data_IF_906290337828
#
_entry.id   IF_906290337828
#
_cell.length_a   1.000
_cell.length_b   1.000
_cell.length_c   1.000
_cell.angle_alpha   90.00
_cell.angle_beta   90.00
_cell.angle_gamma   90.00
#
_symmetry.space_group_name_H-M   'P 1'
#
loop_
_entity.id
_entity.type
_entity.pdbx_description
1 polymer ?
#
# COMPACT_ATOMS: atom_id res chain seq x y z
N UNK A 1 58.44 10.72 20.74
CA UNK A 1 58.01 11.84 20.26
C UNK A 1 58.64 13.30 20.00
N UNK A 2 59.50 13.56 19.25
CA UNK A 2 60.61 14.16 18.74
C UNK A 2 60.40 14.41 17.25
N UNK A 3 59.74 13.94 16.92
CA UNK A 3 59.42 13.43 15.50
C UNK A 3 58.74 14.30 14.37
N UNK A 4 58.20 15.48 14.72
CA UNK A 4 57.65 15.77 13.31
C UNK A 4 58.58 17.19 12.83
N UNK A 5 59.22 17.50 13.68
CA UNK A 5 59.86 18.71 13.85
C UNK A 5 61.60 18.02 12.58
N UNK A 6 61.63 17.38 13.15
CA UNK A 6 62.96 16.58 12.70
C UNK A 6 62.74 15.64 10.91
N UNK A 7 61.55 14.98 10.99
CA UNK A 7 60.76 14.38 9.99
C UNK A 7 60.13 15.36 8.75
N UNK A 8 59.88 16.82 8.89
CA UNK A 8 59.56 17.63 8.19
C UNK A 8 61.28 18.49 8.09
N UNK A 9 62.39 18.31 8.30
CA UNK A 9 63.64 19.37 8.20
C UNK A 9 63.13 20.59 8.09
N UNK A 10 62.53 20.85 9.21
CA UNK A 10 61.89 22.64 9.40
C UNK A 10 62.98 23.42 10.24
N UNK A 11 64.42 22.70 10.06
CA UNK A 11 65.55 23.22 9.88
C UNK A 11 66.54 24.33 9.04
N UNK A 12 66.00 23.52 7.98
CA UNK A 12 65.98 24.14 6.63
C UNK A 12 65.50 25.52 6.31
N UNK A 13 65.89 26.79 6.29
CA UNK A 13 65.02 28.18 5.79
C UNK A 13 64.32 28.29 4.77
N UNK A 14 64.53 27.15 3.35
CA UNK A 14 63.40 26.97 2.43
C UNK A 14 62.28 26.21 3.08
N UNK A 15 62.71 24.93 3.85
CA UNK A 15 61.85 24.06 4.25
C UNK A 15 60.54 24.72 4.75
N UNK A 16 60.81 25.56 5.72
CA UNK A 16 60.22 26.56 6.57
C UNK A 16 59.19 27.14 6.13
N UNK A 17 60.31 28.12 4.75
CA UNK A 17 59.09 28.95 3.84
C UNK A 17 58.10 28.32 3.26
N UNK A 18 58.56 27.26 2.64
CA UNK A 18 57.92 26.02 1.89
C UNK A 18 56.56 25.48 2.93
N UNK A 19 56.66 25.51 4.06
CA UNK A 19 55.74 24.83 4.80
C UNK A 19 55.00 26.16 5.27
N UNK A 20 55.25 27.55 5.41
CA UNK A 20 54.37 28.54 5.79
C UNK A 20 53.67 29.39 4.80
N UNK A 21 54.06 28.51 3.54
CA UNK A 21 53.27 28.99 2.08
C UNK A 21 51.82 27.79 1.94
N UNK A 22 52.55 27.02 2.32
CA UNK A 22 51.24 25.52 2.57
C UNK A 22 50.08 25.91 3.73
N UNK A 23 50.73 26.68 4.52
CA UNK A 23 49.76 27.07 5.67
C UNK A 23 48.64 28.29 4.76
N UNK A 24 49.37 29.24 4.58
CA UNK A 24 48.67 30.63 4.01
C UNK A 24 48.16 29.87 3.10
N UNK A 25 48.34 29.23 1.92
CA UNK A 25 47.60 28.07 0.82
C UNK A 25 46.00 27.36 1.37
N UNK A 26 46.00 27.07 2.43
CA UNK A 26 45.30 26.38 3.18
C UNK A 26 43.73 27.52 3.96
N UNK A 27 44.68 28.24 4.69
CA UNK A 27 43.74 28.99 4.83
C UNK A 27 43.27 30.07 3.53
N UNK A 28 43.78 30.52 2.55
CA UNK A 28 43.04 31.34 1.21
C UNK A 28 41.80 30.14 0.88
N UNK A 29 42.33 29.18 0.36
CA UNK A 29 41.22 27.93 0.32
C UNK A 29 40.49 27.83 1.02
N UNK A 30 40.62 28.09 2.01
CA UNK A 30 39.66 27.55 3.29
C UNK A 30 38.34 29.12 3.26
N UNK A 31 38.60 30.31 2.73
CA UNK A 31 38.02 31.75 2.09
C UNK A 31 37.34 31.61 1.05
N UNK A 32 38.16 30.70 -0.08
CA UNK A 32 37.45 30.32 -1.36
C UNK A 32 36.08 29.84 -0.98
N UNK A 33 34.98 30.29 -1.57
CA UNK A 33 33.71 29.66 -1.07
C UNK A 33 33.30 28.92 -2.29
N UNK A 34 34.21 28.44 -3.16
CA UNK A 34 33.81 27.33 -4.13
C UNK A 34 33.77 26.18 -3.93
N UNK A 35 34.24 25.57 -2.39
CA UNK A 35 34.23 23.79 -2.33
C UNK A 35 32.96 24.21 -1.51
N UNK A 36 32.42 24.80 -0.54
CA UNK A 36 31.44 25.04 0.11
C UNK A 36 29.87 25.39 -0.81
N UNK A 37 30.22 26.22 -1.81
CA UNK A 37 28.75 26.53 -2.43
C UNK A 37 28.34 25.30 -3.40
N UNK A 38 29.53 24.59 -3.80
CA UNK A 38 29.61 23.01 -4.93
C UNK A 38 28.17 22.23 -3.88
N UNK A 39 29.27 22.15 -2.57
CA UNK A 39 29.14 21.06 -1.37
C UNK A 39 27.53 21.27 -0.77
N UNK A 40 27.39 22.49 -0.83
CA UNK A 40 25.71 23.25 -0.20
C UNK A 40 25.12 22.46 -1.35
N UNK A 41 25.27 23.12 -2.50
CA UNK A 41 24.27 23.17 -3.42
C UNK A 41 23.87 21.67 -3.72
N UNK A 42 24.91 20.75 -3.90
CA UNK A 42 24.49 19.45 -3.84
C UNK A 42 23.33 18.62 -2.92
N UNK A 43 24.05 19.10 -1.58
CA UNK A 43 23.16 18.60 -0.16
C UNK A 43 21.74 19.27 -0.42
N UNK A 44 21.59 20.41 -0.90
CA UNK A 44 20.33 20.98 -1.02
C UNK A 44 19.38 20.10 -2.09
N UNK A 45 19.82 19.76 -3.35
CA UNK A 45 19.72 19.06 -4.10
C UNK A 45 19.15 17.34 -3.61
N UNK A 46 20.24 17.29 -3.16
CA UNK A 46 19.68 15.78 -2.45
C UNK A 46 18.69 15.75 -1.54
N UNK A 47 18.26 16.57 -0.93
CA UNK A 47 16.81 16.81 0.40
C UNK A 47 15.95 17.05 -0.07
N UNK A 48 16.20 17.67 -1.46
CA UNK A 48 15.08 18.29 -2.50
C UNK A 48 14.03 16.70 -3.26
N UNK A 49 15.56 16.06 -3.69
CA UNK A 49 15.03 14.46 -4.62
C UNK A 49 14.26 13.63 -3.23
N UNK A 50 15.23 13.51 -1.86
CA UNK A 50 14.64 12.76 -0.93
C UNK A 50 13.11 13.02 -0.02
N UNK A 51 12.90 14.74 -0.19
CA UNK A 51 11.54 15.38 0.01
C UNK A 51 10.29 14.95 -1.05
N UNK A 52 10.80 14.87 -2.13
CA UNK A 52 9.78 14.57 -3.14
C UNK A 52 9.78 12.51 -3.55
N UNK A 53 11.16 11.84 -3.26
CA UNK A 53 10.57 10.65 -3.05
C UNK A 53 9.81 10.16 -1.98
N UNK A 54 9.94 11.20 -0.44
CA UNK A 54 8.87 10.49 0.60
C UNK A 54 7.86 10.77 0.25
N UNK A 55 7.41 12.23 -0.59
CA UNK A 55 5.66 12.64 -0.95
C UNK A 55 5.39 11.23 -1.57
N UNK A 56 5.77 10.57 -2.48
CA UNK A 56 5.71 9.53 -3.11
C UNK A 56 5.62 8.68 -2.57
N UNK A 57 5.92 8.27 -1.52
CA UNK A 57 6.04 6.91 -0.53
C UNK A 57 4.70 7.22 -0.17
N UNK A 58 4.61 8.45 0.47
CA UNK A 58 3.27 9.04 1.40
C UNK A 58 1.99 8.70 0.47
N UNK A 59 2.06 9.23 -0.89
CA UNK A 59 0.91 8.98 -1.86
C UNK A 59 0.36 7.49 -2.04
N UNK A 60 1.82 7.20 -2.46
CA UNK A 60 1.55 5.02 -2.49
C UNK A 60 0.69 4.09 -1.21
N UNK A 61 1.12 4.88 -0.37
CA UNK A 61 0.84 4.59 1.27
C UNK A 61 -1.00 5.07 1.57
N UNK A 62 -1.16 6.00 1.19
CA UNK A 62 -2.60 6.81 1.31
C UNK A 62 -3.52 5.64 0.04
N UNK A 63 -2.95 5.33 -1.25
CA UNK A 63 -3.88 4.73 -2.15
C UNK A 63 -4.01 3.14 -1.43
N UNK A 64 -3.13 2.39 -1.02
CA UNK A 64 -2.83 0.78 -0.17
C UNK A 64 -3.62 1.25 0.18
N UNK A 65 -3.96 2.08 1.54
CA UNK A 65 -4.40 2.03 2.51
C UNK A 65 -6.37 1.79 2.03
N UNK A 66 -6.45 3.07 1.07
CA UNK A 66 -8.12 2.92 0.54
C UNK A 66 -8.23 1.39 -0.31
N UNK A 67 -7.58 0.75 -0.97
CA UNK A 67 -7.56 -0.86 -0.88
C UNK A 67 -7.75 -1.68 -0.56
N UNK A 68 -7.06 -1.30 1.04
CA UNK A 68 -7.05 -2.35 2.13
C UNK A 68 -8.32 -1.77 2.57
N UNK A 69 -9.59 -0.83 2.37
CA UNK A 69 -10.39 -0.30 3.31
C UNK A 69 -11.78 -0.79 2.85
N UNK A 70 -11.33 -0.76 1.49
CA UNK A 70 -12.70 -1.47 0.37
C UNK A 70 -12.91 -2.86 0.52
N UNK A 71 -11.75 -3.75 0.81
CA UNK A 71 -11.76 -4.97 1.41
C UNK A 71 -12.22 -5.41 2.36
N UNK A 72 -12.22 -4.31 2.93
CA UNK A 72 -13.12 -4.53 4.75
C UNK A 72 -14.64 -4.07 4.55
N UNK A 73 -15.26 -3.07 3.78
CA UNK A 73 -16.66 -2.71 3.76
C UNK A 73 -17.38 -3.52 2.95
N UNK A 74 -16.46 -4.69 2.26
CA UNK A 74 -17.96 -5.31 1.27
C UNK A 74 -17.16 -6.75 2.18
N UNK A 75 -17.88 -7.43 3.22
CA UNK A 75 -17.93 -8.68 3.93
C UNK A 75 -18.38 -10.01 3.03
N UNK A 76 -17.54 -10.14 2.10
CA UNK A 76 -17.49 -11.50 0.93
C UNK A 76 -16.31 -12.15 1.15
N UNK A 77 -17.10 -13.75 1.53
CA UNK A 77 -16.14 -14.35 1.80
C UNK A 77 -14.80 -14.92 0.77
N UNK A 78 -13.59 -14.55 0.76
CA UNK A 78 -12.65 -14.68 0.41
C UNK A 78 -12.34 -13.20 -0.79
N UNK A 79 -12.77 -12.47 -0.62
CA UNK A 79 -11.85 -10.89 -1.45
C UNK A 79 -11.30 -10.32 -0.85
N UNK A 80 -11.51 -10.13 0.80
CA UNK A 80 -10.60 -9.47 1.78
C UNK A 80 -9.75 -9.99 1.70
N UNK A 81 -9.49 -11.39 1.72
CA UNK A 81 -8.09 -12.27 2.19
C UNK A 81 -7.27 -12.26 0.37
N UNK A 82 -8.29 -12.25 -0.49
CA UNK A 82 -7.25 -12.35 -1.68
C UNK A 82 -6.53 -10.45 -2.31
N UNK A 83 -7.58 -9.46 -1.77
CA UNK A 83 -6.86 -8.61 -1.88
C UNK A 83 -5.89 -8.13 -0.76
N UNK A 84 -5.97 -8.53 0.14
CA UNK A 84 -5.22 -7.73 1.59
C UNK A 84 -3.71 -8.43 0.69
N UNK A 85 -3.90 -9.93 0.60
CA UNK A 85 -2.52 -10.91 -0.08
C UNK A 85 -2.06 -10.68 -1.07
N UNK A 86 -2.75 -9.59 -1.22
CA UNK A 86 -1.83 -9.17 -3.14
C UNK A 86 -1.22 -7.69 -3.21
N UNK A 87 -1.80 -7.10 -2.19
CA UNK A 87 -1.25 -5.75 -1.36
C UNK A 87 -0.10 -5.54 -0.67
N UNK A 88 0.23 -6.90 0.27
CA UNK A 88 1.08 -7.18 1.23
C UNK A 88 2.47 -6.48 0.55
N UNK A 89 2.93 -7.65 -0.17
CA UNK A 89 4.59 -7.02 -1.00
C UNK A 89 4.79 -5.82 -0.99
N UNK A 90 3.48 -5.06 -2.03
CA UNK A 90 3.64 -3.68 -2.42
C UNK A 90 3.64 -2.90 -1.02
N UNK A 91 2.65 -2.92 -0.29
CA UNK A 91 2.66 -2.41 1.02
C UNK A 91 3.75 -1.98 2.20
N UNK A 92 4.34 -3.45 2.04
CA UNK A 92 5.95 -3.32 2.63
C UNK A 92 7.33 -3.09 1.92
N UNK A 93 6.84 -3.01 0.79
CA UNK A 93 8.17 -2.17 0.15
C UNK A 93 7.90 -0.55 0.55
N UNK A 94 6.96 -0.38 0.08
CA UNK A 94 6.27 0.97 0.28
C UNK A 94 6.75 1.82 1.17
N UNK A 95 6.47 0.78 2.41
CA UNK A 95 6.64 1.23 3.88
C UNK A 95 8.56 1.05 4.34
N UNK A 96 8.97 0.58 3.82
CA UNK A 96 10.20 -0.23 3.81
C UNK A 96 11.00 1.39 3.46
N UNK A 97 10.69 1.68 2.03
CA UNK A 97 11.34 3.19 1.24
C UNK A 97 10.56 4.07 1.85
N UNK A 98 9.52 4.48 2.73
CA UNK A 98 8.65 5.88 3.27
C UNK A 98 9.80 5.80 4.65
N UNK A 99 10.33 4.77 5.45
CA UNK A 99 11.51 4.40 6.24
C UNK A 99 12.71 5.00 6.10
N UNK A 100 13.06 4.52 4.28
CA UNK A 100 14.16 4.93 4.12
C UNK A 100 14.86 6.27 3.61
N UNK A 101 13.26 6.70 3.48
CA UNK A 101 13.20 7.93 2.60
C UNK A 101 13.59 9.17 4.43
N UNK A 102 12.96 8.82 5.57
CA UNK A 102 12.99 9.15 6.35
C UNK A 102 14.46 9.06 7.10
N UNK A 103 14.82 8.33 6.88
CA UNK A 103 16.82 8.01 7.37
C UNK A 103 17.52 9.35 6.61
N UNK A 104 17.44 8.99 5.69
CA UNK A 104 17.79 9.84 4.29
C UNK A 104 17.75 11.20 4.78
N UNK A 105 16.74 11.69 4.48
CA UNK A 105 16.35 12.99 5.09
C UNK A 105 17.60 13.61 6.58
N UNK A 106 17.04 12.66 7.46
CA UNK A 106 17.67 12.98 8.85
C UNK A 106 19.11 12.96 8.58
N UNK A 107 19.51 12.11 8.04
CA UNK A 107 21.37 12.06 7.39
C UNK A 107 22.01 13.35 6.74
N UNK A 108 20.96 13.69 5.85
CA UNK A 108 21.56 14.94 4.90
C UNK A 108 20.97 16.05 5.48
N UNK A 109 20.16 16.53 6.64
CA UNK A 109 20.02 17.75 7.19
C UNK A 109 21.04 17.58 7.86
N UNK A 110 21.51 16.46 9.01
CA UNK A 110 23.15 16.41 9.84
C UNK A 110 24.17 17.00 8.92
N UNK A 111 24.01 16.43 7.54
CA UNK A 111 25.43 16.69 7.26
C UNK A 111 25.44 18.30 6.37
N UNK A 112 24.14 18.85 6.02
CA UNK A 112 23.70 20.48 5.63
C UNK A 112 23.97 20.78 6.97
N UNK A 113 23.65 20.72 8.21
CA UNK A 113 24.22 21.45 9.13
C UNK A 113 25.61 21.49 9.63
N UNK A 114 26.42 20.29 9.77
CA UNK A 114 27.57 20.09 9.46
C UNK A 114 28.51 20.83 8.54
N UNK A 115 27.98 21.24 7.47
CA UNK A 115 28.59 21.69 6.19
C UNK A 115 28.74 23.23 6.46
N UNK A 116 27.38 23.95 6.89
CA UNK A 116 27.11 25.05 7.34
C UNK A 116 27.91 25.48 8.63
N UNK A 117 28.23 24.55 9.47
CA UNK A 117 28.99 24.94 10.89
C UNK A 117 30.64 25.01 10.28
N UNK A 118 30.92 24.46 9.65
CA UNK A 118 32.64 24.49 9.17
C UNK A 118 32.89 25.95 7.87
N UNK A 119 31.58 25.78 7.04
CA UNK A 119 32.12 27.26 6.24
C UNK A 119 31.07 28.40 6.88
N UNK A 120 30.89 28.56 8.37
CA UNK A 120 30.67 29.67 9.22
C UNK A 120 32.02 30.59 8.79
N UNK A 121 32.00 32.09 8.76
CA UNK A 121 32.75 32.74 9.09
C UNK A 121 33.15 32.66 10.24
N UNK A 122 32.71 32.42 11.68
CA UNK A 122 33.58 31.84 12.85
C UNK A 122 34.57 30.71 13.09
N UNK A 123 34.06 29.85 12.44
CA UNK A 123 35.01 28.70 11.50
C UNK A 123 36.47 28.71 10.75
N UNK A 124 35.76 29.80 9.75
CA UNK A 124 37.13 30.76 9.21
C UNK A 124 38.44 31.05 9.73
N UNK A 125 37.86 32.28 10.92
CA UNK A 125 38.51 33.09 11.63
C UNK A 125 39.16 31.80 12.69
N UNK A 126 38.60 30.96 13.53
CA UNK A 126 39.29 30.16 14.46
C UNK A 126 40.79 29.34 13.36
N UNK A 127 40.29 28.73 12.09
CA UNK A 127 41.23 28.13 11.88
C UNK A 127 42.62 29.08 10.79
N UNK A 128 41.64 30.14 10.48
CA UNK A 128 42.89 31.34 10.31
C UNK A 128 43.86 31.74 11.57
N UNK A 129 43.18 31.73 12.82
CA UNK A 129 44.09 31.74 14.14
C UNK A 129 44.85 31.22 14.35
N UNK A 130 44.68 29.46 14.34
CA UNK A 130 45.32 28.82 14.49
C UNK A 130 46.67 28.24 13.59
N UNK A 131 46.22 28.95 12.05
CA UNK A 131 47.55 28.20 10.96
C UNK A 131 48.17 29.89 11.23
N UNK A 132 47.69 31.52 11.39
CA UNK A 132 48.57 32.19 12.39
C UNK A 132 49.87 31.94 12.96
N UNK A 133 49.30 31.33 14.58
CA UNK A 133 50.32 31.03 15.54
C UNK A 133 50.76 29.61 15.66
N UNK A 134 50.96 28.98 13.91
CA UNK A 134 51.86 27.65 14.05
C UNK A 134 52.48 28.44 12.86
N UNK A 135 52.49 29.20 12.16
CA UNK A 135 53.19 30.05 11.58
C UNK A 135 54.51 31.02 12.42
N UNK A 136 53.87 31.61 13.27
CA UNK A 136 54.38 32.20 14.26
C UNK A 136 55.40 31.18 15.23
N UNK A 137 54.93 30.22 15.76
CA UNK A 137 56.05 29.35 16.03
C UNK A 137 56.71 28.63 15.58
N UNK A 138 56.48 28.38 14.41
CA UNK A 138 57.76 27.94 13.24
C UNK A 138 58.87 28.57 13.14
N UNK A 139 58.33 29.92 12.86
CA UNK A 139 59.12 31.04 12.20
C UNK A 139 60.17 31.43 14.08
N UNK A 140 59.57 31.09 14.94
CA UNK A 140 60.58 31.48 16.36
C UNK A 140 61.34 29.84 16.95
N UNK A 141 61.42 28.78 16.18
CA UNK A 141 61.94 27.91 16.33
C UNK A 141 61.49 27.13 17.92
N UNK A 142 59.84 27.30 18.06
CA UNK A 142 59.37 26.76 19.56
C UNK A 142 58.91 24.87 19.46
N UNK A 143 60.14 24.34 19.44
CA UNK A 143 60.03 22.74 19.56
C UNK A 143 59.04 22.33 19.81
N UNK A 144 58.66 22.44 20.87
CA UNK A 144 57.97 21.88 21.81
C UNK A 144 55.86 22.32 21.52
N UNK A 145 55.91 23.86 21.32
CA UNK A 145 54.78 24.29 20.83
C UNK A 145 54.30 23.86 19.78
N UNK A 146 55.37 23.80 18.46
CA UNK A 146 54.87 23.20 17.04
C UNK A 146 53.96 22.22 16.87
N UNK A 147 54.12 20.58 18.06
CA UNK A 147 53.62 19.65 17.73
C UNK A 147 52.02 20.30 18.06
N UNK A 148 52.05 20.72 19.19
CA UNK A 148 50.32 21.30 19.68
C UNK A 148 49.79 22.16 18.81
N UNK A 149 50.09 22.52 18.20
CA UNK A 149 49.67 23.90 17.10
C UNK A 149 49.67 23.30 15.79
N UNK A 150 50.93 22.65 15.62
CA UNK A 150 50.39 21.77 14.16
C UNK A 150 49.54 20.65 14.38
N UNK A 151 49.13 20.09 15.23
CA UNK A 151 47.99 18.69 15.64
C UNK A 151 46.48 19.58 15.64
N UNK A 152 46.41 20.47 16.39
CA UNK A 152 45.33 21.65 16.30
C UNK A 152 45.08 22.37 15.00
N UNK A 153 45.84 23.05 14.50
CA UNK A 153 45.93 23.32 12.62
C UNK A 153 45.39 22.02 11.87
N UNK A 154 46.01 21.01 11.71
CA UNK A 154 45.42 20.14 11.14
C UNK A 154 43.97 19.03 11.23
N UNK A 155 43.85 18.97 12.65
CA UNK A 155 42.62 19.19 13.63
C UNK A 155 41.56 19.74 12.11
N UNK A 156 41.61 21.01 12.63
CA UNK A 156 40.62 21.83 12.34
C UNK A 156 40.68 22.20 10.94
N UNK A 157 42.02 21.93 10.06
CA UNK A 157 41.68 21.88 8.53
C UNK A 157 41.12 20.76 7.90
N UNK A 158 41.47 19.54 8.82
CA UNK A 158 40.37 18.19 8.75
C UNK A 158 39.38 18.17 8.76
N UNK A 159 38.54 18.95 10.07
CA UNK A 159 37.33 18.90 10.34
C UNK A 159 37.09 20.45 8.71
N UNK A 160 37.73 21.18 8.89
CA UNK A 160 37.28 22.15 7.45
C UNK A 160 37.00 21.53 5.84
N UNK A 161 37.55 20.76 6.04
CA UNK A 161 38.00 20.08 4.19
C UNK A 161 37.38 19.08 3.92
N UNK A 162 37.80 17.94 5.13
CA UNK A 162 37.05 16.92 4.75
C UNK A 162 35.22 16.34 4.72
N UNK A 163 34.69 17.26 5.60
CA UNK A 163 33.18 17.16 5.02
C UNK A 163 32.92 17.76 3.64
N UNK A 164 33.46 19.41 3.16
CA UNK A 164 33.40 19.57 2.06
C UNK A 164 33.85 18.86 0.78
N UNK A 165 35.30 17.58 1.36
CA UNK A 165 35.91 17.18 0.03
C UNK A 165 34.81 15.79 0.02
N UNK A 166 34.59 15.36 1.12
CA UNK A 166 33.72 13.79 0.48
C UNK A 166 32.22 14.16 0.26
N UNK A 167 31.54 15.34 0.79
CA UNK A 167 30.57 15.72 -0.30
C UNK A 167 30.55 16.48 -1.86
N UNK A 168 32.26 16.88 -2.47
CA UNK A 168 32.20 16.74 -3.62
C UNK A 168 32.53 15.83 -4.12
N UNK A 169 33.07 14.44 -3.59
CA UNK A 169 33.79 13.84 -3.92
C UNK A 169 32.45 13.06 -4.96
N UNK A 170 31.29 12.63 -3.48
CA UNK A 170 30.18 12.24 -3.93
C UNK A 170 29.08 12.53 -4.98
N UNK A 171 29.44 14.25 -4.86
CA UNK A 171 28.84 15.15 -5.95
C UNK A 171 29.24 14.13 -7.20
N UNK A 172 30.12 14.45 -7.31
CA UNK A 172 30.68 13.47 -8.76
C UNK A 172 30.54 12.44 -9.46
N UNK A 173 30.54 11.18 -8.53
CA UNK A 173 30.30 10.19 -8.75
C UNK A 173 28.45 9.94 -8.58
N UNK A 174 27.54 11.14 -8.09
CA UNK A 174 26.45 10.66 -8.04
C UNK A 174 26.08 11.45 -9.82
N UNK A 175 26.56 12.67 -9.96
CA UNK A 175 26.50 13.35 -11.41
C UNK A 175 26.69 11.89 -12.46
N UNK A 176 27.72 11.24 -12.32
CA UNK A 176 28.24 10.28 -12.89
C UNK A 176 27.49 9.29 -13.49
N UNK A 177 27.00 8.70 -12.70
CA UNK A 177 26.30 7.30 -12.46
C UNK A 177 24.97 7.05 -12.23
N UNK A 178 24.35 7.84 -10.93
CA UNK A 178 23.24 7.82 -10.04
C UNK A 178 21.82 8.91 -10.45
N UNK A 179 22.53 10.19 -10.64
CA UNK A 179 21.86 11.35 -10.93
C UNK A 179 20.18 10.83 -11.77
N UNK A 180 20.60 10.06 -13.07
CA UNK A 180 20.15 10.22 -14.34
C UNK A 180 19.08 9.42 -13.77
N UNK A 181 19.52 8.16 -13.04
CA UNK A 181 18.59 6.62 -12.62
C UNK A 181 17.70 6.77 -12.06
N UNK A 182 18.08 7.91 -10.90
CA UNK A 182 17.29 8.10 -10.21
C UNK A 182 16.00 9.60 -10.31
N UNK A 183 16.22 10.57 -10.89
CA UNK A 183 15.52 10.98 -11.78
C UNK A 183 14.35 10.48 -12.34
N UNK A 184 14.87 9.60 -13.24
CA UNK A 184 13.96 8.79 -14.22
C UNK A 184 13.06 7.81 -13.31
N UNK A 185 13.48 7.23 -12.43
CA UNK A 185 12.59 6.02 -11.39
C UNK A 185 11.51 7.05 -10.60
N UNK A 186 12.20 7.94 -10.18
CA UNK A 186 10.98 9.45 -9.32
C UNK A 186 9.90 9.79 -10.36
N UNK A 187 10.39 10.24 -11.83
CA UNK A 187 9.33 10.80 -12.60
C UNK A 187 8.29 9.16 -13.19
N UNK A 188 8.60 8.45 -13.18
CA UNK A 188 7.92 7.03 -13.77
C UNK A 188 7.09 7.12 -12.33
N UNK A 189 8.00 7.03 -11.43
CA UNK A 189 6.73 7.04 -9.97
C UNK A 189 5.61 8.02 -9.48
N UNK A 190 6.00 9.11 -10.01
CA UNK A 190 5.23 10.64 -9.91
C UNK A 190 3.86 10.53 -10.71
N UNK A 191 4.26 9.73 -12.10
CA UNK A 191 2.61 9.57 -12.61
C UNK A 191 1.89 9.15 -12.39
N UNK A 192 1.89 7.79 -11.50
CA UNK A 192 0.90 6.97 -10.66
C UNK A 192 -0.22 7.14 -9.64
N UNK A 193 0.17 7.97 -8.63
CA UNK A 193 -1.21 8.63 -7.95
C UNK A 193 -1.56 9.71 -8.61
N UNK A 194 -1.89 10.06 -9.48
CA UNK A 194 -2.51 10.97 -10.19
C UNK A 194 -3.77 10.04 -10.57
N UNK A 195 -3.81 9.00 -11.20
CA UNK A 195 -4.86 8.23 -11.86
C UNK A 195 -5.96 8.09 -10.96
N UNK A 196 -5.68 8.02 -9.64
CA UNK A 196 -6.49 6.75 -8.27
C UNK A 196 -7.19 7.83 -7.96
N UNK A 197 -7.35 9.13 -7.66
CA UNK A 197 -8.01 10.39 -7.30
C UNK A 197 -9.77 9.71 -8.57
N UNK A 198 -9.18 9.47 -9.36
CA UNK A 198 -10.79 9.16 -10.14
C UNK A 198 -11.39 7.67 -9.42
N UNK A 199 -10.73 6.98 -9.21
CA UNK A 199 -11.23 5.71 -8.34
C UNK A 199 -11.75 5.79 -6.78
N UNK A 200 -11.18 6.81 -5.90
CA UNK A 200 -11.88 7.08 -4.84
C UNK A 200 -13.13 7.89 -4.58
N UNK A 201 -13.85 7.54 -5.93
CA UNK A 201 -15.34 8.17 -5.99
C UNK A 201 -15.70 6.96 -5.56
N UNK A 202 -16.47 6.77 -3.73
CA UNK A 202 -16.99 5.71 -3.35
C UNK A 202 -18.56 5.32 -4.03
N UNK A 203 -19.30 6.21 -5.34
CA UNK A 203 -20.00 6.47 -5.51
C UNK A 203 -20.16 5.33 -6.93
N UNK A 204 -19.06 5.32 -7.41
CA UNK A 204 -19.00 4.41 -8.89
C UNK A 204 -19.16 2.72 -8.49
N UNK A 205 -18.36 2.19 -7.36
CA UNK A 205 -18.45 0.58 -6.83
C UNK A 205 -20.26 0.67 -6.17
N UNK A 206 -20.54 1.07 -5.66
CA UNK A 206 -21.65 1.67 -4.88
C UNK A 206 -22.86 1.33 -6.01
N UNK A 207 -22.82 1.70 -7.11
CA UNK A 207 -23.67 2.19 -7.86
C UNK A 207 -23.39 1.11 -9.39
N UNK A 208 -22.76 0.49 -9.62
CA UNK A 208 -22.86 -0.67 -10.08
C UNK A 208 -22.87 -1.41 -9.47
N UNK A 209 -22.83 -2.03 -8.16
CA UNK A 209 -23.49 -3.39 -7.48
C UNK A 209 -24.95 -2.91 -7.26
N UNK A 210 -25.47 -1.25 -6.91
CA UNK A 210 -26.92 -0.99 -6.89
C UNK A 210 -27.55 -1.54 -8.10
N UNK A 211 -27.08 -1.31 -9.30
CA UNK A 211 -27.20 -1.15 -10.52
C UNK A 211 -27.53 -3.01 -11.36
N UNK A 212 -26.26 -4.05 -10.50
CA UNK A 212 -27.10 -4.87 -11.03
C UNK A 212 -27.99 -5.76 -9.58
N UNK A 213 -27.86 -5.38 -8.49
CA UNK A 213 -29.09 -5.44 -7.62
C UNK A 213 -30.60 -5.23 -8.26
N UNK A 214 -30.84 -4.22 -8.71
CA UNK A 214 -31.81 -3.54 -9.75
C UNK A 214 -32.12 -4.17 -10.85
N UNK A 215 -31.20 -4.85 -11.41
CA UNK A 215 -31.52 -5.77 -12.53
C UNK A 215 -32.16 -7.10 -12.01
N UNK A 216 -31.20 -7.37 -11.21
CA UNK A 216 -31.95 -8.74 -10.42
C UNK A 216 -33.45 -8.63 -9.76
N UNK A 217 -33.63 -7.43 -9.35
CA UNK A 217 -34.93 -7.43 -8.63
C UNK A 217 -35.93 -7.39 -9.85
N UNK A 218 -35.71 -6.69 -11.40
CA UNK A 218 -36.24 -7.13 -12.43
C UNK A 218 -36.41 -8.12 -12.95
N UNK A 219 -35.52 -8.75 -12.65
CA UNK A 219 -35.82 -10.15 -13.62
C UNK A 219 -37.12 -11.18 -12.45
N UNK A 220 -36.73 -11.21 -10.94
CA UNK A 220 -37.40 -11.63 -10.06
C UNK A 220 -39.06 -11.34 -10.23
N UNK A 221 -39.11 -9.71 -10.68
CA UNK A 221 -40.58 -9.21 -10.46
C UNK A 221 -41.14 -9.86 -11.87
N UNK A 222 -40.36 -9.91 -12.63
CA UNK A 222 -40.97 -10.47 -14.31
C UNK A 222 -40.65 -11.93 -14.11
N UNK A 223 -40.34 -12.86 -12.81
CA UNK A 223 -40.74 -14.06 -13.23
C UNK A 223 -41.76 -14.76 -12.28
N UNK A 224 -42.18 -13.61 -11.11
CA UNK A 224 -43.42 -13.29 -10.45
C UNK A 224 -44.73 -12.54 -11.24
N UNK A 225 -44.23 -12.20 -11.73
CA UNK A 225 -45.69 -11.47 -12.82
C UNK A 225 -46.40 -13.15 -13.66
N UNK A 226 -44.87 -13.83 -14.40
CA UNK A 226 -45.27 -14.95 -15.02
C UNK A 226 -45.90 -15.58 -14.17
N UNK A 227 -45.44 -16.06 -12.72
CA UNK A 227 -46.19 -17.58 -12.38
C UNK A 227 -47.59 -16.65 -11.88
N UNK A 228 -47.72 -15.60 -11.09
CA UNK A 228 -49.11 -14.65 -11.09
C UNK A 228 -49.92 -14.96 -12.28
N UNK A 229 -49.72 -15.24 -13.26
CA UNK A 229 -50.63 -15.39 -14.28
C UNK A 229 -50.72 -16.45 -15.08
N UNK A 230 -49.61 -17.62 -14.25
CA UNK A 230 -50.23 -19.05 -14.32
C UNK A 230 -51.11 -19.46 -13.72
N UNK A 231 -51.06 -18.75 -12.08
CA UNK A 231 -51.53 -19.57 -10.85
C UNK A 231 -53.26 -18.70 -11.66
N UNK A 232 -53.40 -17.30 -12.53
CA UNK A 232 -55.10 -17.23 -12.55
C UNK A 232 -55.24 -17.83 -13.74
N UNK A 233 -54.14 -18.53 -14.31
CA UNK A 233 -55.04 -19.73 -15.57
C UNK A 233 -55.79 -21.10 -14.80
N UNK A 234 -54.56 -21.22 -14.02
CA UNK A 234 -55.18 -22.54 -13.06
C UNK A 234 -56.41 -22.82 -12.27
N UNK A 235 -56.65 -21.45 -11.81
CA UNK A 235 -57.75 -21.34 -11.12
C UNK A 235 -58.91 -20.71 -12.01
N UNK A 236 -58.60 -20.51 -13.16
CA UNK A 236 -60.08 -20.61 -14.21
C UNK A 236 -60.19 -22.27 -14.25
N UNK A 237 -59.15 -22.93 -14.63
CA UNK A 237 -59.50 -24.46 -15.18
C UNK A 237 -60.23 -25.01 -14.03
N UNK A 238 -59.41 -24.97 -12.68
CA UNK A 238 -60.31 -25.22 -11.71
C UNK A 238 -61.75 -25.26 -11.76
N UNK A 239 -61.84 -23.63 -11.72
CA UNK A 239 -63.56 -23.34 -11.86
C UNK A 239 -64.33 -23.70 -12.77
N UNK A 240 -63.61 -23.95 -13.86
CA UNK A 240 -64.59 -24.62 -14.90
C UNK A 240 -64.61 -26.33 -14.84
N UNK A 241 -63.93 -27.11 -14.13
CA UNK A 241 -63.46 -28.41 -14.11
C UNK A 241 -64.90 -28.60 -13.16
N UNK A 242 -65.04 -26.95 -11.91
CA UNK A 242 -65.97 -27.87 -10.91
C UNK A 242 -67.74 -26.96 -11.59
N UNK A 243 -67.59 -26.33 -12.78
CA UNK A 243 -68.89 -26.17 -13.24
C UNK A 243 -69.24 -27.65 -13.78
N UNK A 244 -68.36 -28.14 -14.61
CA UNK A 244 -68.64 -29.08 -15.17
C UNK A 244 -68.62 -30.64 -14.56
N UNK A 245 -68.18 -30.78 -13.59
CA UNK A 245 -68.41 -31.39 -12.24
C UNK A 245 -69.97 -31.41 -11.53
N UNK A 246 -70.19 -30.43 -11.41
CA UNK A 246 -71.67 -29.87 -11.27
C UNK A 246 -73.01 -30.56 -11.80
N UNK A 247 -72.63 -30.17 -13.59
CA UNK A 247 -73.24 -30.52 -14.73
C UNK A 247 -73.24 -32.09 -14.77
N UNK A 248 -72.11 -33.01 -14.60
CA UNK A 248 -72.52 -34.27 -14.45
C UNK A 248 -72.97 -34.61 -13.39
N UNK A 249 -72.88 -33.98 -12.15
CA UNK A 249 -73.73 -34.50 -10.60
C UNK A 249 -74.90 -34.59 -11.29
N UNK A 250 -75.87 -33.45 -12.23
CA UNK A 250 -77.25 -33.07 -11.87
C UNK A 250 -77.50 -34.29 -13.20
N UNK A 251 -77.26 -34.32 -13.98
CA UNK A 251 -77.44 -35.26 -15.22
C UNK A 251 -77.25 -36.60 -14.41
N UNK A 252 -76.41 -37.22 -13.57
CA UNK A 252 -76.33 -38.38 -13.16
C UNK A 252 -77.51 -38.49 -12.18
N UNK A 253 -77.97 -37.18 -11.58
CA UNK A 253 -79.34 -36.76 -10.99
C UNK A 253 -80.47 -37.43 -11.42
N UNK A 254 -80.35 -37.05 -12.84
CA UNK A 254 -81.59 -37.18 -13.65
C UNK A 254 -81.55 -38.60 -14.18
N UNK A 255 -80.26 -38.80 -14.77
CA UNK A 255 -80.74 -40.74 -15.04
C UNK A 255 -80.96 -41.06 -13.69
N UNK A 256 -80.73 -41.08 -12.73
CA UNK A 256 -81.03 -42.00 -11.66
C UNK A 256 -82.37 -41.34 -11.28
N UNK A 257 -83.04 -40.66 -11.33
CA UNK A 257 -84.09 -40.35 -11.48
C UNK A 257 -85.72 -41.41 -12.65
N UNK A 258 -84.72 -41.42 -13.51
CA UNK A 258 -85.17 -41.94 -14.71
C UNK A 258 -85.51 -43.86 -14.11
N UNK A 259 -83.97 -44.21 -14.02
CA UNK A 259 -83.65 -45.53 -13.27
C UNK A 259 -84.52 -46.02 -12.38
N UNK A 260 -85.37 -47.06 -12.23
CA UNK A 260 -86.43 -47.22 -10.81
C UNK A 260 -85.92 -47.89 -9.78
N UNK A 261 -86.29 -47.66 -8.74
CA UNK A 261 -85.43 -47.72 -7.49
C UNK A 261 -84.65 -49.55 -7.32
N UNK A 262 -85.46 -50.37 -7.90
CA UNK A 262 -85.28 -51.67 -8.16
C UNK A 262 -83.83 -52.12 -8.90
N UNK A 263 -83.71 -50.71 -9.84
CA UNK A 263 -82.63 -51.38 -10.87
C UNK A 263 -80.81 -50.77 -10.66
N UNK A 264 -81.56 -49.39 -9.30
CA UNK A 264 -80.25 -48.91 -9.08
C UNK A 264 -79.39 -49.84 -8.17
N UNK A 265 -80.48 -50.73 -7.68
CA UNK A 265 -79.62 -51.85 -6.75
C UNK A 265 -79.23 -52.89 -7.02
N UNK A 266 -79.59 -53.14 -8.72
CA UNK A 266 -78.47 -54.63 -9.49
C UNK A 266 -77.18 -54.41 -9.72
N UNK A 267 -76.62 -54.93 -8.85
CA UNK A 267 -74.90 -55.24 -8.71
C UNK A 267 -74.58 -55.50 -9.49
N UNK A 268 -75.21 -56.46 -10.61
CA UNK A 268 -75.01 -57.05 -11.44
C UNK A 268 -74.69 -56.45 -12.93
N UNK A 269 -75.43 -55.33 -13.12
CA UNK A 269 -75.75 -55.33 -14.24
C UNK A 269 -76.01 -53.37 -14.14
N UNK A 270 -75.28 -52.44 -13.86
CA UNK A 270 -75.34 -51.30 -13.75
C UNK A 270 -75.85 -50.64 -14.88
N UNK A 271 -76.70 -49.45 -15.66
CA UNK A 271 -77.01 -48.75 -16.46
C UNK A 271 -75.20 -48.03 -16.90
N UNK A 272 -75.39 -48.38 -18.13
CA UNK A 272 -73.76 -47.76 -19.19
C UNK A 272 -73.84 -46.46 -19.00
N UNK A 273 -74.81 -45.74 -18.64
CA UNK A 273 -75.11 -44.20 -18.69
C UNK A 273 -74.45 -43.67 -17.52
N UNK A 274 -74.71 -44.29 -16.44
CA UNK A 274 -74.25 -44.53 -15.05
C UNK A 274 -72.72 -44.40 -14.65
N UNK A 275 -72.05 -45.58 -15.64
CA UNK A 275 -70.82 -45.99 -15.44
C UNK A 275 -69.70 -44.76 -16.05
N UNK A 276 -70.27 -44.50 -17.24
CA UNK A 276 -69.49 -43.36 -17.50
C UNK A 276 -69.73 -42.30 -17.38
N UNK A 277 -70.67 -41.95 -16.29
CA UNK A 277 -70.87 -40.57 -16.13
C UNK A 277 -70.05 -40.76 -14.80
N UNK A 278 -69.60 -41.85 -14.04
CA UNK A 278 -69.12 -41.92 -13.15
C UNK A 278 -67.23 -42.03 -13.31
N UNK A 279 -67.06 -42.79 -14.33
CA UNK A 279 -65.37 -42.46 -14.89
C UNK A 279 -65.34 -40.58 -15.66
N UNK A 280 -66.51 -40.24 -16.15
CA UNK A 280 -66.32 -38.66 -16.07
C UNK A 280 -65.81 -38.23 -15.09
N UNK A 281 -66.34 -38.11 -14.41
CA UNK A 281 -66.48 -37.48 -12.47
C UNK A 281 -65.37 -37.81 -12.12
N UNK A 282 -64.59 -39.05 -12.23
CA UNK A 282 -63.87 -39.50 -11.84
C UNK A 282 -62.48 -38.86 -11.98
N UNK A 283 -62.53 -39.11 -13.52
CA UNK A 283 -61.45 -38.29 -14.63
C UNK A 283 -61.54 -36.75 -14.12
N UNK A 284 -62.27 -35.97 -13.92
CA UNK A 284 -62.56 -34.77 -13.66
C UNK A 284 -61.87 -34.44 -12.42
N UNK A 285 -62.25 -35.27 -11.20
CA UNK A 285 -61.23 -34.90 -9.99
C UNK A 285 -60.01 -35.46 -10.02
N UNK A 286 -59.75 -36.51 -10.75
CA UNK A 286 -58.09 -36.35 -11.01
C UNK A 286 -57.32 -35.13 -11.28
N UNK A 287 -57.99 -34.50 -12.60
CA UNK A 287 -57.46 -33.66 -13.35
C UNK A 287 -57.58 -32.67 -12.48
N UNK A 288 -59.21 -32.26 -11.63
CA UNK A 288 -58.85 -30.78 -10.58
C UNK A 288 -57.66 -30.81 -9.62
N UNK A 289 -57.11 -32.61 -8.92
CA UNK A 289 -56.17 -32.41 -8.13
C UNK A 289 -54.83 -32.63 -8.93
N UNK A 290 -54.42 -32.18 -9.93
CA UNK A 290 -53.54 -32.19 -10.31
C UNK A 290 -53.17 -30.77 -10.55
N UNK A 291 -53.77 -30.34 -11.44
CA UNK A 291 -54.25 -28.63 -11.26
C UNK A 291 -54.15 -27.98 -10.10
N UNK A 292 -54.69 -28.49 -8.71
CA UNK A 292 -54.48 -27.84 -7.68
C UNK A 292 -53.04 -28.13 -6.90
N UNK A 293 -52.39 -29.34 -6.98
CA UNK A 293 -51.07 -29.61 -6.81
C UNK A 293 -49.87 -28.73 -7.33
N UNK A 294 -49.93 -28.39 -8.78
CA UNK A 294 -49.33 -27.70 -9.63
C UNK A 294 -49.20 -25.96 -8.63
N UNK A 295 -50.94 -25.69 -8.86
CA UNK A 295 -50.97 -24.42 -8.30
C UNK A 295 -50.28 -24.27 -6.66
N UNK A 296 -50.64 -25.55 -5.62
CA UNK A 296 -49.48 -25.26 -4.62
C UNK A 296 -48.61 -25.21 -4.48
N UNK A 297 -47.69 -25.62 -5.65
CA UNK A 297 -46.19 -25.70 -5.61
C UNK A 297 -45.93 -24.17 -6.33
N UNK A 298 -46.58 -23.51 -7.44
CA UNK A 298 -46.34 -22.77 -7.80
C UNK A 298 -46.30 -21.06 -7.04
N UNK A 299 -47.37 -21.49 -5.54
CA UNK A 299 -47.58 -20.18 -4.85
C UNK A 299 -46.58 -20.53 -3.78
N UNK A 300 -45.78 -21.91 -3.46
CA UNK A 300 -44.41 -22.30 -3.01
C UNK A 300 -43.43 -21.11 -3.34
N UNK A 301 -42.97 -21.63 -4.60
CA UNK A 301 -41.96 -20.76 -5.27
C UNK A 301 -42.83 -19.03 -5.26
N UNK A 302 -43.68 -19.09 -5.23
CA UNK A 302 -44.19 -17.48 -5.42
C UNK A 302 -43.47 -16.79 -3.78
N UNK A 303 -44.05 -17.27 -2.86
CA UNK A 303 -43.67 -16.70 -1.59
C UNK A 303 -42.03 -17.19 -1.22
N UNK A 304 -41.40 -18.25 -1.82
CA UNK A 304 -40.22 -17.52 -1.62
C UNK A 304 -39.68 -16.40 -2.77
N UNK A 305 -40.08 -16.39 -4.05
CA UNK A 305 -39.73 -15.00 -4.25
C UNK A 305 -39.83 -13.82 -4.07
N UNK A 306 -41.12 -13.75 -3.53
CA UNK A 306 -41.02 -12.26 -2.44
C UNK A 306 -40.69 -11.75 -1.88
N UNK A 307 -39.88 -12.93 -0.39
CA UNK A 307 -38.71 -13.02 0.60
C UNK A 307 -37.91 -12.25 -0.09
N UNK A 308 -37.21 -13.24 -1.03
CA UNK A 308 -36.00 -12.87 -2.22
C UNK A 308 -35.89 -11.21 -2.21
N UNK A 309 -37.14 -10.50 -3.00
CA UNK A 309 -37.30 -8.93 -3.24
C UNK A 309 -37.26 -8.42 -2.07
N UNK A 310 -37.55 -8.63 -0.87
CA UNK A 310 -37.76 -7.90 0.53
C UNK A 310 -36.14 -7.95 0.51
N UNK A 311 -35.74 -9.19 0.25
CA UNK A 311 -34.44 -8.85 0.92
C UNK A 311 -33.15 -8.25 -0.28
N UNK A 312 -33.27 -8.14 -1.46
CA UNK A 312 -32.98 -6.65 -2.10
C UNK A 312 -32.97 -5.66 -1.71
N UNK A 313 -34.62 -5.60 -1.39
CA UNK A 313 -34.71 -4.28 -1.36
C UNK A 313 -34.15 -3.50 -0.02
N UNK A 314 -33.87 -4.54 0.71
CA UNK A 314 -33.39 -3.93 2.07
C UNK A 314 -31.70 -3.92 2.19
N UNK A 315 -31.34 -4.44 1.11
CA UNK A 315 -30.00 -4.21 1.27
C UNK A 315 -29.57 -2.89 0.44
N UNK A 316 -30.72 -2.78 -0.83
CA UNK A 316 -30.55 -1.53 -1.27
C UNK A 316 -30.72 -0.01 -0.41
N UNK A 317 -31.70 -0.62 0.40
CA UNK A 317 -31.41 0.36 1.79
C UNK A 317 -30.41 0.78 2.57
N UNK A 318 -29.73 -0.03 2.67
CA UNK A 318 -28.36 -0.31 3.43
C UNK A 318 -28.78 -1.16 4.97
N UNK A 319 -29.75 -1.95 4.71
CA UNK A 319 -29.74 -2.29 6.18
C UNK A 319 -29.28 -4.03 6.34
N UNK A 320 -28.57 -3.84 6.94
CA UNK A 320 -27.75 -4.65 6.98
C UNK A 320 -28.37 -6.77 7.20
N UNK A 321 -29.69 -6.47 7.31
CA UNK A 321 -30.36 -7.46 7.99
C UNK A 321 -30.47 -8.89 7.02
N UNK A 322 -29.87 -9.39 6.62
CA UNK A 322 -30.09 -10.69 5.91
C UNK A 322 -28.82 -11.61 4.95
N UNK A 323 -28.13 -10.60 4.45
CA UNK A 323 -26.95 -10.37 3.11
C UNK A 323 -26.78 -12.23 2.85
N UNK A 324 -26.14 -12.79 4.16
CA UNK A 324 -25.52 -13.99 4.21
C UNK A 324 -26.23 -15.24 3.82
N UNK A 325 -28.03 -14.97 3.90
CA UNK A 325 -28.91 -16.17 3.58
C UNK A 325 -29.11 -16.48 2.10
N UNK A 326 -29.40 -15.46 1.62
CA UNK A 326 -30.00 -15.14 0.35
C UNK A 326 -28.64 -14.89 -0.72
N UNK A 327 -27.48 -15.06 -0.38
CA UNK A 327 -26.27 -15.37 -1.32
C UNK A 327 -26.26 -16.43 -1.81
N UNK A 328 -27.03 -17.87 -1.09
CA UNK A 328 -26.71 -19.39 -1.10
C UNK A 328 -27.50 -19.73 -2.51
N UNK A 329 -28.30 -19.12 -2.95
CA UNK A 329 -29.69 -19.43 -3.93
C UNK A 329 -29.72 -18.83 -5.18
N UNK A 330 -28.81 -18.16 -5.52
CA UNK A 330 -28.39 -18.42 -7.04
C UNK A 330 -28.74 -16.35 -7.87
N UNK A 331 -27.82 -15.76 -7.09
CA UNK A 331 -27.68 -14.17 -7.91
C UNK A 331 -26.47 -14.00 -9.44
N UNK A 332 -26.55 -14.61 -10.38
CA UNK A 332 -25.76 -14.00 -11.15
C UNK A 332 -24.70 -13.01 -11.11
N UNK A 333 -26.02 -12.07 -11.53
CA UNK A 333 -25.87 -10.46 -12.18
C UNK A 333 -24.76 -10.07 -10.75
N UNK A 334 -25.09 -10.12 -9.45
CA UNK A 334 -24.29 -9.01 -8.13
C UNK A 334 -22.79 -10.11 -8.40
N UNK A 335 -22.93 -11.39 -8.46
CA UNK A 335 -21.43 -12.29 -8.84
C UNK A 335 -20.59 -11.72 -10.38
N UNK A 336 -21.94 -11.24 -10.89
CA UNK A 336 -20.75 -10.54 -12.18
C UNK A 336 -20.20 -9.19 -12.07
N UNK A 337 -21.60 -8.33 -11.53
CA UNK A 337 -20.65 -7.16 -10.79
C UNK A 337 -19.58 -6.93 -9.75
N UNK A 338 -19.35 -8.17 -8.97
CA UNK A 338 -18.52 -8.22 -8.19
C UNK A 338 -17.19 -8.98 -8.81
N UNK A 339 -17.46 -9.65 -9.63
CA UNK A 339 -16.03 -10.31 -10.78
C UNK A 339 -15.18 -8.85 -11.81
N UNK A 340 -16.39 -8.01 -12.19
CA UNK A 340 -16.19 -7.02 -12.72
C UNK A 340 -14.98 -6.11 -11.62
N UNK A 341 -15.94 -5.42 -10.67
CA UNK A 341 -15.23 -5.17 -9.69
C UNK A 341 -13.60 -5.26 -9.18
N UNK A 342 -13.77 -6.79 -8.53
CA UNK A 342 -12.73 -7.37 -8.42
C UNK A 342 -11.63 -7.08 -9.43
N UNK A 343 -11.75 -7.66 -10.44
CA UNK A 343 -10.95 -7.19 -11.90
C UNK A 343 -10.35 -5.73 -12.23
N UNK A 344 -11.53 -4.90 -11.93
CA UNK A 344 -10.75 -3.41 -11.92
C UNK A 344 -9.90 -3.53 -11.00
N UNK A 345 -10.04 -3.63 -10.15
CA UNK A 345 -9.32 -3.52 -8.58
C UNK A 345 -8.13 -4.55 -8.82
N UNK A 346 -7.94 -5.44 -9.50
CA UNK A 346 -6.85 -6.16 -9.94
C UNK A 346 -6.22 -5.67 -10.69
N UNK A 347 -6.49 -5.23 -11.85
CA UNK A 347 -6.06 -4.16 -12.94
C UNK A 347 -4.92 -2.96 -11.95
N UNK A 348 -5.59 -2.41 -11.35
CA UNK A 348 -4.68 -1.24 -10.65
C UNK A 348 -3.93 -1.73 -9.68
N UNK A 349 -4.33 -2.76 -9.20
CA UNK A 349 -2.96 -3.16 -8.17
C UNK A 349 -2.05 -3.98 -8.60
N UNK A 350 -2.05 -4.35 -10.13
CA UNK A 350 -0.78 -4.65 -11.00
C UNK A 350 -0.39 -3.64 -11.33
N UNK A 351 -1.14 -2.58 -12.16
CA UNK A 351 -0.11 -1.36 -12.46
C UNK A 351 0.84 -0.84 -10.96
N UNK A 352 0.45 -0.95 -9.90
CA UNK A 352 1.20 -0.76 -8.63
C UNK A 352 2.33 -1.47 -8.78
N UNK A 353 1.69 -2.73 -8.69
CA UNK A 353 2.37 -3.32 -9.03
C UNK A 353 4.15 -3.34 -9.84
N UNK A 354 3.78 -2.76 -10.74
CA UNK A 354 4.96 -2.65 -12.11
C UNK A 354 6.06 -1.17 -10.97
N UNK A 355 5.77 -0.58 -10.35
CA UNK A 355 6.23 0.14 -9.54
C UNK A 355 7.16 -0.22 -8.71
N UNK A 356 6.76 -1.66 -8.38
CA UNK A 356 7.94 -2.24 -7.69
C UNK A 356 9.21 -2.49 -7.52
N UNK A 357 9.87 -2.40 -9.05
CA UNK A 357 11.48 -2.63 -9.44
C UNK A 357 11.69 -1.10 -9.42
N UNK A 358 11.03 0.07 -9.38
CA UNK A 358 11.32 1.52 -9.26
C UNK A 358 11.69 1.96 -7.83
N UNK A 359 10.89 1.33 -6.84
CA UNK A 359 10.79 1.51 -5.36
C UNK A 359 11.94 0.95 -4.61
N UNK A 360 12.83 -0.06 -5.47
CA UNK A 360 13.47 -1.21 -4.92
C UNK A 360 14.94 -0.14 -5.61
N UNK A 361 14.91 0.16 -6.76
CA UNK A 361 16.04 0.79 -7.42
C UNK A 361 16.17 2.36 -6.87
N UNK A 362 15.23 2.95 -6.38
CA UNK A 362 15.07 3.88 -5.88
C UNK A 362 16.06 4.19 -4.36
N UNK A 363 15.43 3.25 -3.68
CA UNK A 363 15.55 2.33 -2.00
C UNK A 363 17.48 2.28 -2.46
N UNK A 364 18.06 1.27 -3.75
CA UNK A 364 19.09 1.09 -3.58
C UNK A 364 19.90 2.46 -4.11
N UNK A 365 19.51 3.36 -4.49
CA UNK A 365 20.21 4.89 -5.30
C UNK A 365 20.55 5.45 -3.84
N UNK A 366 18.98 5.58 -3.02
CA UNK A 366 19.24 6.43 -2.10
C UNK A 366 20.22 5.86 -0.61
N UNK A 367 19.98 4.58 -0.63
CA UNK A 367 20.79 4.17 0.10
C UNK A 367 22.58 4.14 0.00
N UNK A 368 22.72 3.88 -1.47
CA UNK A 368 24.03 4.51 -1.69
C UNK A 368 24.30 6.03 -1.37
N UNK A 369 23.56 6.86 -2.29
CA UNK A 369 23.69 8.22 -1.45
C UNK A 369 23.93 8.52 -0.25
N UNK A 370 22.95 8.41 1.06
CA UNK A 370 22.58 8.60 2.07
C UNK A 370 23.58 8.23 2.91
N UNK A 371 24.09 6.30 3.08
CA UNK A 371 24.28 5.97 4.01
C UNK A 371 25.95 5.96 3.85
N UNK A 372 25.77 5.18 2.31
CA UNK A 372 27.72 5.12 2.27
C UNK A 372 28.43 6.46 2.42
N UNK A 373 27.57 7.61 1.97
CA UNK A 373 28.43 8.93 2.26
C UNK A 373 29.17 9.20 3.96
N UNK A 374 28.07 9.23 4.64
CA UNK A 374 28.46 9.22 6.12
C UNK A 374 29.64 8.45 6.50
N UNK A 375 29.19 6.64 5.82
CA UNK A 375 30.12 5.75 6.41
C UNK A 375 31.58 5.85 5.82
N UNK A 376 31.78 6.18 4.72
CA UNK A 376 32.95 6.55 3.80
C UNK A 376 33.99 7.95 4.48
N UNK A 377 32.78 9.29 5.13
CA UNK A 377 33.11 10.22 5.62
C UNK A 377 34.13 9.91 7.03
N UNK A 378 32.96 9.02 7.70
CA UNK A 378 33.37 8.34 8.79
C UNK A 378 35.04 7.59 9.26
N UNK A 379 35.50 6.81 7.82
CA UNK A 379 36.23 6.05 7.85
C UNK A 379 37.35 6.68 7.30
N UNK A 380 37.51 8.00 6.47
CA UNK A 380 38.48 8.92 6.00
C UNK A 380 38.92 9.47 7.48
N UNK A 381 37.84 9.82 7.96
CA UNK A 381 38.08 10.69 9.21
C UNK A 381 38.72 9.82 10.38
N UNK A 382 38.42 8.73 10.49
CA UNK A 382 39.22 7.93 11.53
C UNK A 382 40.69 7.30 11.36
N UNK A 383 40.69 7.30 10.12
CA UNK A 383 42.12 7.20 9.14
C UNK A 383 43.17 8.34 9.40
N UNK A 384 42.54 9.44 9.72
CA UNK A 384 43.19 10.76 9.28
C UNK A 384 43.75 11.13 10.61
N UNK A 385 42.40 10.79 12.22
CA UNK A 385 42.96 11.07 13.25
C UNK A 385 43.95 9.54 13.74
N UNK A 386 44.06 8.91 13.42
CA UNK A 386 44.63 7.93 13.66
C UNK A 386 46.51 8.23 12.68
N UNK A 387 46.63 9.13 11.84
CA UNK A 387 47.76 9.41 11.61
C UNK A 387 48.28 10.14 12.03
N UNK A 388 47.17 11.10 13.15
CA UNK A 388 47.51 12.36 13.17
C UNK A 388 48.06 12.54 14.76
N UNK A 389 47.14 11.60 15.33
CA UNK A 389 47.15 11.48 16.60
C UNK A 389 48.17 10.11 17.41
N UNK A 390 48.36 8.88 15.87
CA UNK A 390 48.93 7.80 16.68
C UNK A 390 48.56 7.04 17.51
N UNK A 391 47.21 7.49 18.11
CA UNK A 391 45.97 6.63 18.48
C UNK A 391 44.70 6.13 17.83
N UNK A 392 44.68 4.80 17.83
CA UNK A 392 43.62 3.93 17.29
C UNK A 392 42.15 4.00 18.43
N UNK A 393 41.45 4.97 17.31
CA UNK A 393 40.19 5.69 18.01
C UNK A 393 39.39 4.24 18.59
N UNK A 394 39.57 3.07 17.72
CA UNK A 394 38.81 1.99 18.14
C UNK A 394 39.07 1.49 19.06
N UNK A 395 40.64 0.85 19.37
CA UNK A 395 41.10 0.66 20.58
C UNK A 395 40.62 0.92 21.80
N UNK A 396 41.03 2.58 21.82
CA UNK A 396 40.64 3.70 22.92
C UNK A 396 38.82 3.35 23.29
N UNK A 397 38.00 3.06 22.66
CA UNK A 397 36.81 3.45 22.38
C UNK A 397 36.33 1.81 22.88
N UNK A 398 36.65 0.60 22.73
CA UNK A 398 37.00 -0.59 22.86
C UNK A 398 37.33 -0.87 24.77
N UNK A 399 38.10 -0.35 24.84
CA UNK A 399 39.11 -0.08 26.45
C UNK A 399 38.22 0.41 27.39
N UNK A 400 37.73 1.87 26.66
CA UNK A 400 36.85 2.60 27.46
C UNK A 400 35.45 1.58 28.20
N UNK A 401 34.69 1.21 27.19
CA UNK A 401 33.83 0.34 26.64
C UNK A 401 33.70 -1.05 28.08
N UNK A 402 35.04 -1.46 27.60
CA UNK A 402 35.79 -2.61 28.88
C UNK A 402 35.76 -2.05 30.33
N UNK A 403 36.29 -0.76 30.34
CA UNK A 403 36.64 -0.18 31.60
C UNK A 403 34.90 0.05 32.21
N UNK A 404 34.16 0.74 31.51
CA UNK A 404 33.18 0.72 31.95
C UNK A 404 31.56 -0.43 32.56
N UNK A 405 31.92 -1.13 31.69
CA UNK A 405 31.45 -2.79 31.81
C UNK A 405 32.15 -3.38 33.05
N UNK A 406 33.45 -3.01 33.19
CA UNK A 406 34.04 -3.75 34.69
C UNK A 406 33.19 -2.92 35.73
N UNK A 407 33.40 -1.26 35.77
CA UNK A 407 33.36 -0.40 36.62
C UNK A 407 31.54 -1.26 36.98
N UNK A 408 30.77 -1.23 36.11
CA UNK A 408 29.49 -1.58 36.37
C UNK A 408 29.28 -3.09 36.62
N UNK A 409 30.24 -3.85 36.62
CA UNK A 409 29.94 -5.10 37.82
C UNK A 409 30.64 -5.28 38.70
N UNK A 410 31.77 -4.09 39.23
CA UNK A 410 32.31 -4.21 40.16
C UNK A 410 31.26 -3.13 41.25
N UNK A 411 30.11 -2.56 40.82
CA UNK A 411 29.40 -1.90 41.79
C UNK A 411 28.00 -2.61 41.97
N UNK A 412 28.21 -3.98 41.93
CA UNK A 412 27.14 -5.15 42.20
C UNK A 412 27.74 -6.00 42.99
N UNK A 413 28.97 -6.23 43.62
CA UNK A 413 29.71 -7.01 44.91
C UNK A 413 29.49 -5.84 45.85
#
# INVERSE_FOLDING_TARGET
MDNISKGLELSNRNVKYFFIAIVILLIGISWLEIIDHHSAKYVDASLTQATIAFAIARAFNGIISVFKEVSVTVPLIGLELAIGQLLDPVNDLVEQFSSLMKMALGSLIIQKILLEIVANNFFKVIFTLSGVMLALVVYFDKLRLINVFFKSFVFLAMLRFLVALTVLFYAAVDKAFVESKTEQEMAFLETYPLELESFTDDTAVSEELRAALTLDLQNIQQDVALKEEQIQQIDNNIVQLDELFLSLETDLQNVNAEIGTFQRLNIMSRDERVVQLNEAMSSNRTQKRALETERRDLVRELNNANRTIVDIENALEGKSTGLFGSISSGFTSMTSGLSNFREKVSQYIENIQQAIPSFINLMALFFFKTMILPLLFLFVFLKGFKMIWGINMCDAITSGVEDLKSEIKGSKA
#
